data_IF_539485116337
#
_entry.id   IF_539485116337
#
_cell.length_a   1.000
_cell.length_b   1.000
_cell.length_c   1.000
_cell.angle_alpha   90.00
_cell.angle_beta   90.00
_cell.angle_gamma   90.00
#
_symmetry.space_group_name_H-M   'P 1'
#
loop_
_entity.id
_entity.type
_entity.pdbx_description
1 polymer ?
#
# COMPACT_ATOMS: atom_id res chain seq x y z
N UNK A 1 6.05 7.61 19.20
CA UNK A 1 5.33 6.17 18.93
C UNK A 1 6.39 5.78 19.07
N UNK A 2 6.78 4.45 20.21
CA UNK A 2 7.89 4.21 20.78
C UNK A 2 8.29 2.69 19.74
N UNK A 3 8.02 2.47 19.08
CA UNK A 3 8.23 1.46 17.97
C UNK A 3 8.21 1.78 16.66
N UNK A 4 8.73 1.46 15.59
CA UNK A 4 8.92 1.78 14.53
C UNK A 4 8.47 0.55 13.49
N UNK A 5 7.45 0.51 13.04
CA UNK A 5 6.88 -0.56 11.89
C UNK A 5 7.72 -0.58 10.90
N UNK A 6 8.28 -1.84 10.54
CA UNK A 6 9.35 -1.97 9.00
C UNK A 6 8.55 -2.96 8.94
N UNK A 7 8.68 -3.51 7.05
CA UNK A 7 8.78 -4.50 6.68
C UNK A 7 9.41 -5.21 5.98
N UNK A 8 10.32 -6.30 6.25
CA UNK A 8 11.10 -7.27 5.86
C UNK A 8 11.07 -7.75 4.45
N UNK A 9 11.74 -7.71 3.44
CA UNK A 9 11.28 -8.16 1.99
C UNK A 9 12.44 -9.78 2.55
N UNK A 10 10.90 -11.02 2.10
CA UNK A 10 11.77 -12.32 2.44
C UNK A 10 12.14 -13.33 1.40
N UNK A 11 12.15 -12.57 -0.25
CA UNK A 11 12.39 -13.41 -0.74
C UNK A 11 14.49 -13.73 -0.78
N UNK A 12 14.20 -14.84 -1.20
CA UNK A 12 15.39 -15.13 -0.74
C UNK A 12 16.45 -15.00 0.34
N UNK A 13 15.86 -14.79 1.04
CA UNK A 13 16.26 -14.65 2.64
C UNK A 13 16.16 -15.74 3.60
N UNK A 14 16.72 -15.99 4.88
CA UNK A 14 16.93 -16.68 5.59
C UNK A 14 16.46 -16.33 6.66
N UNK A 15 14.96 -17.55 7.67
CA UNK A 15 14.13 -16.96 8.96
C UNK A 15 14.58 -18.73 9.32
N UNK A 16 14.98 -18.27 10.86
CA UNK A 16 15.26 -19.31 11.48
C UNK A 16 14.26 -19.49 12.62
N UNK A 17 13.75 -20.96 12.87
CA UNK A 17 13.01 -20.83 14.08
C UNK A 17 13.96 -22.08 14.60
N UNK A 18 14.12 -21.59 16.19
CA UNK A 18 14.93 -22.54 17.31
C UNK A 18 14.43 -22.99 18.15
N UNK A 19 14.16 -24.29 18.24
CA UNK A 19 13.28 -24.40 19.47
C UNK A 19 12.39 -25.66 18.95
N UNK A 20 11.57 -26.52 19.85
CA UNK A 20 10.72 -26.87 19.58
C UNK A 20 9.23 -26.84 20.11
N UNK A 21 8.10 -27.92 19.74
CA UNK A 21 6.95 -27.66 20.43
C UNK A 21 5.80 -26.56 19.66
N UNK A 22 4.50 -26.77 19.80
CA UNK A 22 3.46 -25.83 19.67
C UNK A 22 3.46 -24.33 19.49
N UNK A 23 5.19 -23.89 20.27
CA UNK A 23 4.72 -22.55 20.32
C UNK A 23 5.67 -22.07 19.18
N UNK A 24 6.95 -23.27 18.56
CA UNK A 24 8.05 -22.86 17.75
C UNK A 24 7.08 -23.20 16.26
N UNK A 25 6.08 -24.49 16.14
CA UNK A 25 5.37 -24.73 14.81
C UNK A 25 4.45 -23.21 14.68
N UNK A 26 4.34 -22.52 15.74
CA UNK A 26 3.24 -21.59 15.40
C UNK A 26 3.61 -20.28 14.91
N UNK A 27 5.14 -20.06 15.20
CA UNK A 27 6.25 -19.27 14.42
C UNK A 27 6.71 -19.67 13.11
N UNK A 28 6.83 -21.05 12.86
CA UNK A 28 6.97 -21.20 11.60
C UNK A 28 5.79 -21.17 10.56
N UNK A 29 4.52 -21.55 11.24
CA UNK A 29 3.14 -21.38 10.33
C UNK A 29 3.13 -19.07 9.45
N UNK A 30 4.00 -18.42 10.45
CA UNK A 30 4.02 -17.18 9.89
C UNK A 30 4.72 -16.96 8.47
N UNK A 31 5.56 -17.86 8.17
CA UNK A 31 6.25 -18.17 6.99
C UNK A 31 5.61 -18.96 6.15
N UNK A 32 4.78 -19.75 6.14
CA UNK A 32 4.05 -20.86 5.07
C UNK A 32 3.54 -20.13 4.06
N UNK A 33 4.20 -20.72 2.86
CA UNK A 33 3.79 -19.79 1.34
C UNK A 33 4.74 -18.16 1.15
N UNK A 34 5.68 -18.29 1.96
CA UNK A 34 6.50 -16.91 2.00
C UNK A 34 7.87 -16.96 1.34
N UNK A 35 8.33 -16.56 0.13
CA UNK A 35 9.52 -16.85 -0.34
C UNK A 35 10.72 -17.32 -0.02
N UNK A 36 11.02 -17.18 1.21
CA UNK A 36 11.46 -17.32 2.24
C UNK A 36 12.23 -18.88 2.35
N UNK A 37 13.82 -18.67 2.54
CA UNK A 37 14.55 -19.82 3.41
C UNK A 37 14.39 -19.95 4.57
N UNK A 38 13.12 -20.99 5.13
CA UNK A 38 12.75 -21.05 6.73
C UNK A 38 13.55 -22.50 6.64
N UNK A 39 14.36 -21.72 7.81
CA UNK A 39 15.02 -23.27 8.61
C UNK A 39 14.89 -23.06 10.06
N UNK A 40 14.94 -24.84 10.40
CA UNK A 40 14.43 -24.70 11.83
C UNK A 40 15.28 -25.80 12.20
N UNK A 41 15.58 -25.49 13.67
CA UNK A 41 16.86 -25.88 14.73
C UNK A 41 16.16 -26.02 15.94
N UNK A 42 16.63 -27.16 16.80
CA UNK A 42 16.41 -27.60 17.81
C UNK A 42 17.68 -27.85 18.56
N UNK A 43 17.51 -29.20 19.86
CA UNK A 43 18.67 -28.69 20.66
C UNK A 43 19.75 -28.29 20.63
N UNK A 44 21.24 -28.58 20.21
CA UNK A 44 22.54 -28.23 20.42
C UNK A 44 23.02 -27.40 19.32
N UNK A 45 22.46 -27.95 18.46
CA UNK A 45 22.35 -27.50 16.95
C UNK A 45 21.65 -26.12 16.80
N UNK A 46 20.80 -25.61 17.66
CA UNK A 46 20.32 -23.97 17.90
C UNK A 46 20.77 -23.80 18.59
N UNK A 47 21.88 -23.72 19.03
CA UNK A 47 23.13 -23.35 20.42
C UNK A 47 24.37 -22.61 19.51
N UNK A 48 24.09 -23.15 18.50
CA UNK A 48 25.23 -22.62 17.44
C UNK A 48 25.72 -21.27 16.27
N UNK A 49 26.38 -20.79 16.47
CA UNK A 49 27.12 -19.50 15.96
C UNK A 49 25.99 -19.74 14.19
N UNK A 50 26.17 -20.94 13.70
CA UNK A 50 25.99 -21.40 12.50
C UNK A 50 24.91 -21.87 12.28
N UNK A 51 24.36 -21.97 12.89
CA UNK A 51 22.30 -22.18 12.81
C UNK A 51 22.00 -20.56 12.48
N UNK A 52 22.36 -19.60 12.64
CA UNK A 52 21.89 -18.36 12.46
C UNK A 52 22.41 -17.62 11.30
N UNK A 53 23.73 -18.25 11.05
CA UNK A 53 24.93 -17.96 9.81
C UNK A 53 23.97 -17.24 8.59
N UNK A 54 23.89 -15.87 8.27
CA UNK A 54 23.23 -15.10 6.85
C UNK A 54 21.56 -15.39 7.33
N UNK A 55 21.06 -15.45 8.54
CA UNK A 55 19.47 -15.19 8.46
C UNK A 55 19.66 -13.62 8.68
N UNK A 56 18.06 -13.52 8.18
CA UNK A 56 17.85 -12.60 8.38
C UNK A 56 16.83 -12.20 9.77
N UNK A 57 15.92 -13.20 10.22
CA UNK A 57 15.46 -13.50 11.18
C UNK A 57 16.00 -14.62 12.12
N UNK A 58 15.21 -14.49 13.29
CA UNK A 58 15.14 -16.00 14.34
C UNK A 58 13.97 -15.57 15.24
N UNK A 59 13.65 -16.41 15.22
CA UNK A 59 12.22 -16.93 15.95
C UNK A 59 12.64 -17.11 17.22
N UNK A 60 12.75 -17.92 18.88
CA UNK A 60 13.38 -18.86 19.22
C UNK A 60 12.90 -19.01 20.47
N UNK A 61 12.36 -19.92 20.74
CA UNK A 61 11.25 -20.67 21.50
C UNK A 61 11.77 -21.71 22.55
N UNK A 62 11.77 -21.45 23.76
CA UNK A 62 12.21 -22.59 24.99
C UNK A 62 12.38 -22.13 25.83
N UNK A 63 13.18 -23.05 27.03
CA UNK A 63 13.18 -22.66 28.13
C UNK A 63 14.05 -21.16 28.57
N UNK A 64 14.38 -20.57 30.10
CA UNK A 64 15.39 -19.80 30.04
C UNK A 64 16.57 -19.73 29.64
N UNK A 65 17.37 -21.22 30.04
CA UNK A 65 18.80 -21.39 29.37
C UNK A 65 18.68 -21.39 27.87
N UNK A 66 18.08 -22.70 27.12
CA UNK A 66 17.88 -22.30 26.00
C UNK A 66 17.63 -20.96 25.22
N UNK A 67 17.01 -20.08 25.69
CA UNK A 67 16.70 -19.14 24.90
C UNK A 67 17.74 -17.91 25.15
N UNK A 68 18.57 -18.00 26.44
CA UNK A 68 19.49 -17.07 26.71
C UNK A 68 21.35 -17.45 25.59
N UNK A 69 21.00 -18.80 25.77
CA UNK A 69 22.35 -19.50 24.65
C UNK A 69 22.08 -19.42 23.21
N UNK A 70 21.16 -19.50 23.26
CA UNK A 70 20.38 -19.51 21.59
C UNK A 70 20.07 -17.87 20.77
N UNK A 71 19.88 -17.10 21.53
CA UNK A 71 20.26 -15.55 21.42
C UNK A 71 21.40 -14.49 21.43
N UNK A 72 22.02 -15.60 22.18
CA UNK A 72 23.32 -14.86 22.05
C UNK A 72 24.11 -15.50 20.76
N UNK A 73 23.87 -16.79 20.39
CA UNK A 73 24.37 -17.13 19.21
C UNK A 73 24.17 -16.61 18.42
N UNK A 74 22.82 -16.06 18.10
CA UNK A 74 21.89 -15.70 17.14
C UNK A 74 22.46 -13.87 17.02
N UNK A 75 22.66 -13.29 18.10
CA UNK A 75 23.45 -12.05 17.99
C UNK A 75 24.83 -11.78 17.84
N UNK A 76 25.53 -12.92 17.81
CA UNK A 76 26.92 -12.71 17.58
C UNK A 76 26.85 -13.23 16.12
N UNK A 77 25.99 -13.99 15.08
CA UNK A 77 25.41 -14.03 13.83
C UNK A 77 25.04 -12.63 13.23
N UNK A 78 24.80 -11.95 13.93
CA UNK A 78 24.12 -10.63 14.08
C UNK A 78 22.16 -10.93 12.83
N UNK A 79 22.16 -11.75 13.54
CA UNK A 79 20.45 -11.86 13.20
C UNK A 79 19.61 -10.84 14.21
N UNK A 80 18.89 -10.52 13.15
CA UNK A 80 17.51 -9.96 14.02
C UNK A 80 16.88 -11.13 15.21
N UNK A 81 16.49 -10.79 16.24
CA UNK A 81 15.91 -12.18 17.31
C UNK A 81 14.53 -11.07 17.63
N UNK A 82 13.60 -12.36 17.74
CA UNK A 82 12.47 -12.23 18.49
C UNK A 82 12.27 -13.76 19.24
N UNK A 83 12.46 -13.73 20.55
CA UNK A 83 12.31 -13.96 21.88
C UNK A 83 11.30 -14.68 22.38
N UNK A 84 10.13 -15.63 22.41
CA UNK A 84 9.18 -15.75 22.82
C UNK A 84 8.77 -15.55 23.99
N UNK A 85 8.14 -14.82 24.59
CA UNK A 85 7.75 -14.31 25.69
C UNK A 85 9.28 -13.58 26.71
N UNK A 86 9.74 -13.37 26.16
CA UNK A 86 11.31 -12.85 26.68
C UNK A 86 11.47 -11.46 25.20
N UNK A 87 11.05 -10.39 26.17
CA UNK A 87 10.80 -8.59 25.38
C UNK A 87 12.50 -8.45 25.23
N UNK A 88 13.08 -8.49 26.69
CA UNK A 88 14.43 -8.57 27.14
C UNK A 88 15.38 -8.92 25.88
N UNK A 89 15.09 -9.94 25.23
CA UNK A 89 15.97 -10.66 24.75
C UNK A 89 15.86 -10.62 22.86
N UNK A 90 14.64 -9.60 22.67
CA UNK A 90 14.08 -9.29 21.54
C UNK A 90 14.36 -8.12 20.76
N UNK A 91 14.95 -8.16 19.57
CA UNK A 91 15.28 -6.97 18.89
C UNK A 91 13.85 -6.31 18.25
N UNK A 92 12.85 -6.79 18.01
CA UNK A 92 11.34 -6.95 17.66
C UNK A 92 10.59 -7.60 18.17
N UNK A 93 9.16 -6.76 17.97
CA UNK A 93 8.10 -7.61 18.41
C UNK A 93 7.34 -8.23 17.36
N UNK A 94 6.38 -9.66 17.29
CA UNK A 94 5.79 -9.95 16.30
C UNK A 94 4.66 -9.45 16.34
N UNK A 95 4.12 -8.45 14.92
CA UNK A 95 2.46 -8.25 15.37
C UNK A 95 1.65 -8.85 15.29
N UNK A 96 -0.13 -8.96 15.69
CA UNK A 96 -1.42 -8.99 14.81
C UNK A 96 -1.07 -8.78 13.28
N UNK A 97 -1.27 -10.23 11.94
CA UNK A 97 -0.71 -9.70 11.18
C UNK A 97 -2.27 -10.40 10.11
N UNK A 98 -2.63 -9.26 9.12
CA UNK A 98 -3.45 -9.48 8.42
C UNK A 98 -2.66 -9.77 6.66
N UNK A 99 -2.46 -10.87 6.44
CA UNK A 99 -1.41 -11.57 5.15
C UNK A 99 -2.59 -11.12 3.87
N UNK A 100 -2.66 -10.58 2.80
CA UNK A 100 -3.65 -10.63 1.71
C UNK A 100 -2.50 -11.14 0.37
N UNK A 101 -1.43 -11.67 0.19
CA UNK A 101 -0.20 -11.79 -0.92
C UNK A 101 0.60 -10.45 -0.69
N UNK A 102 0.14 -9.78 -1.58
CA UNK A 102 0.85 -8.47 -1.98
C UNK A 102 0.75 -7.28 -0.91
N UNK A 103 -0.66 -7.37 -0.34
CA UNK A 103 -1.05 -6.54 0.53
C UNK A 103 -1.36 -7.05 2.42
N UNK A 104 -0.04 -6.58 2.92
CA UNK A 104 -0.02 -7.09 4.38
C UNK A 104 -0.46 -5.63 5.01
N UNK A 105 -1.20 -5.91 6.21
CA UNK A 105 -1.59 -5.30 7.53
C UNK A 105 -0.76 -5.54 8.67
N UNK A 106 0.12 -4.76 9.91
CA UNK A 106 0.20 -5.49 10.78
C UNK A 106 0.34 -4.61 11.96
N UNK A 107 -0.43 -4.98 13.30
CA UNK A 107 -0.81 -3.94 14.31
C UNK A 107 -0.13 -4.59 15.36
N UNK A 108 0.67 -3.64 15.97
CA UNK A 108 1.35 -3.58 17.25
C UNK A 108 0.98 -2.51 18.37
N UNK A 109 0.79 -3.46 19.58
CA UNK A 109 -0.11 -2.59 20.73
C UNK A 109 1.58 -2.34 21.33
N UNK A 110 2.78 -2.15 21.48
CA UNK A 110 3.69 -1.91 22.31
C UNK A 110 3.77 -3.33 23.34
N UNK A 111 3.31 -4.77 23.05
CA UNK A 111 2.99 -5.42 24.38
C UNK A 111 1.98 -5.34 25.16
N UNK A 112 1.16 -4.24 24.82
CA UNK A 112 0.16 -3.70 25.77
C UNK A 112 -1.56 -4.51 26.09
N UNK A 113 -1.45 -5.00 25.02
CA UNK A 113 -2.79 -5.70 25.02
C UNK A 113 -2.72 -6.64 23.31
N UNK A 114 -2.60 -7.92 23.73
CA UNK A 114 -2.56 -8.97 23.01
C UNK A 114 -4.09 -9.52 22.28
N UNK A 115 -5.12 -9.13 23.32
CA UNK A 115 -6.10 -9.35 22.70
C UNK A 115 -6.95 -8.04 22.03
N UNK A 116 -6.34 -6.82 22.17
CA UNK A 116 -6.63 -5.95 21.49
C UNK A 116 -6.58 -5.84 19.86
N UNK A 117 -5.44 -6.50 19.80
CA UNK A 117 -4.35 -6.61 18.67
C UNK A 117 -4.96 -7.63 17.72
N UNK A 118 -6.03 -8.76 18.21
CA UNK A 118 -6.09 -9.55 18.21
C UNK A 118 -8.07 -8.84 17.53
N UNK A 119 -8.19 -8.36 18.22
CA UNK A 119 -9.89 -7.94 18.21
C UNK A 119 -9.29 -6.69 16.68
N UNK A 120 -8.58 -5.57 16.68
CA UNK A 120 -8.55 -4.91 15.48
C UNK A 120 -8.39 -5.82 14.18
N UNK A 121 -7.18 -6.78 14.23
CA UNK A 121 -7.20 -8.11 13.14
C UNK A 121 -8.27 -8.14 12.56
N UNK A 122 -9.16 -8.69 13.57
CA UNK A 122 -10.66 -9.53 13.05
C UNK A 122 -10.93 -8.15 12.31
N UNK A 123 -11.06 -6.90 12.89
CA UNK A 123 -12.09 -5.86 12.19
C UNK A 123 -11.11 -5.62 11.17
N UNK A 124 -10.18 -5.23 10.40
CA UNK A 124 -9.56 -5.17 9.58
C UNK A 124 -9.75 -6.06 8.08
N UNK A 125 -9.71 -7.88 8.67
CA UNK A 125 -9.57 -8.74 7.84
C UNK A 125 -11.20 -8.85 7.47
N UNK A 126 -11.98 -8.75 7.95
CA UNK A 126 -13.51 -8.04 7.52
C UNK A 126 -13.45 -7.54 6.41
N UNK A 127 -13.07 -5.89 6.89
CA UNK A 127 -12.75 -4.52 6.06
C UNK A 127 -11.57 -5.18 4.44
N UNK A 128 -10.56 -6.02 4.31
CA UNK A 128 -9.71 -6.17 3.58
C UNK A 128 -10.37 -7.88 2.59
N UNK A 129 -10.84 -7.18 1.81
CA UNK A 129 -11.57 -8.56 0.67
C UNK A 129 -9.90 -9.81 0.49
N UNK A 130 -10.07 -10.67 0.24
CA UNK A 130 -9.49 -12.11 -0.14
C UNK A 130 -8.48 -11.63 -1.41
N UNK A 131 -9.15 -11.20 -2.35
CA UNK A 131 -8.70 -10.87 -3.71
C UNK A 131 -7.68 -9.20 -3.76
N UNK A 132 -7.82 -8.39 -2.79
CA UNK A 132 -7.54 -7.59 -2.50
C UNK A 132 -5.39 -7.54 -3.20
N UNK A 133 -5.10 -8.49 -2.80
CA UNK A 133 -2.96 -8.93 -3.23
C UNK A 133 -3.42 -8.76 -4.54
N UNK A 134 -4.35 -9.60 -5.21
CA UNK A 134 -4.34 -9.91 -6.12
C UNK A 134 -4.62 -8.58 -7.31
N UNK A 135 -5.35 -7.36 -6.56
CA UNK A 135 -5.20 -6.10 -7.36
C UNK A 135 -3.80 -5.61 -7.36
N UNK A 136 -3.18 -5.82 -6.02
CA UNK A 136 -1.60 -4.96 -6.21
C UNK A 136 -0.50 -6.04 -7.22
N UNK A 137 -0.93 -7.13 -7.25
CA UNK A 137 -0.48 -7.74 -8.06
C UNK A 137 -0.36 -7.46 -9.91
N UNK A 138 -1.27 -7.29 -9.54
CA UNK A 138 -2.12 -6.62 -11.53
C UNK A 138 -1.17 -5.26 -11.58
N UNK A 139 -1.20 -4.42 -10.51
CA UNK A 139 -0.64 -3.14 -10.85
C UNK A 139 0.97 -3.09 -10.90
N UNK A 140 1.76 -4.23 -10.08
CA UNK A 140 2.84 -4.69 -9.73
C UNK A 140 3.37 -4.96 -11.17
N UNK A 141 2.41 -5.91 -11.83
CA UNK A 141 2.68 -6.02 -12.94
C UNK A 141 2.64 -5.29 -14.28
N UNK A 142 2.34 -4.47 -14.23
CA UNK A 142 1.93 -3.24 -15.48
C UNK A 142 2.37 -2.01 -15.22
N UNK A 143 3.13 -1.94 -13.78
CA UNK A 143 3.82 -0.72 -13.14
C UNK A 143 4.22 0.32 -14.63
N UNK A 144 5.49 -0.41 -15.16
CA UNK A 144 6.38 -0.10 -16.33
C UNK A 144 5.30 0.52 -17.52
N UNK A 145 4.33 -0.15 -17.97
CA UNK A 145 3.70 -0.33 -18.80
C UNK A 145 2.49 1.11 -18.89
N UNK A 146 2.08 1.61 -17.17
CA UNK A 146 1.69 2.49 -16.72
C UNK A 146 2.09 4.09 -16.87
N UNK A 147 3.39 3.36 -16.30
CA UNK A 147 4.54 4.48 -16.59
C UNK A 147 4.91 5.20 -17.69
N UNK A 148 5.37 4.29 -18.78
CA UNK A 148 5.47 4.59 -19.83
C UNK A 148 4.44 5.34 -20.21
N UNK A 149 3.28 4.85 -20.68
CA UNK A 149 1.94 5.16 -21.50
C UNK A 149 1.67 6.40 -20.30
N UNK A 150 1.99 7.02 -19.40
CA UNK A 150 1.07 8.02 -18.73
C UNK A 150 2.24 8.72 -17.87
N UNK A 151 3.26 9.19 -18.49
CA UNK A 151 4.59 9.83 -17.98
C UNK A 151 4.62 11.15 -16.94
N UNK A 152 3.24 11.92 -17.40
CA UNK A 152 2.97 12.82 -16.20
C UNK A 152 2.26 12.03 -14.98
N UNK A 153 2.92 12.22 -13.75
CA UNK A 153 2.66 12.15 -12.60
C UNK A 153 1.25 12.44 -11.95
N UNK A 154 0.66 13.41 -12.72
CA UNK A 154 -0.72 13.91 -12.19
C UNK A 154 -1.36 13.24 -12.79
N UNK A 155 -1.69 13.10 -13.80
CA UNK A 155 -2.51 11.74 -14.70
C UNK A 155 -2.53 10.60 -14.65
N UNK A 156 -1.38 9.97 -13.96
CA UNK A 156 -0.72 8.70 -14.02
C UNK A 156 -1.57 8.47 -12.10
N UNK A 157 -1.14 9.03 -11.71
CA UNK A 157 -2.59 9.21 -10.16
C UNK A 157 -3.72 9.24 -10.36
N UNK A 158 -4.40 10.43 -11.42
CA UNK A 158 -5.90 10.29 -11.67
C UNK A 158 -5.99 8.54 -12.40
N UNK A 159 -5.22 8.03 -13.22
CA UNK A 159 -5.76 6.63 -13.71
C UNK A 159 -5.58 5.88 -12.90
N UNK A 160 -4.59 5.74 -11.58
CA UNK A 160 -4.39 4.43 -11.04
C UNK A 160 -5.66 4.88 -10.38
N UNK A 161 -5.85 5.89 -9.52
CA UNK A 161 -6.85 5.81 -8.77
C UNK A 161 -8.50 5.51 -9.15
N UNK A 162 -8.53 5.71 -10.61
CA UNK A 162 -9.86 5.51 -11.05
C UNK A 162 -9.89 3.66 -11.40
N UNK A 163 -8.41 3.46 -11.54
CA UNK A 163 -8.53 2.11 -12.45
C UNK A 163 -8.72 1.07 -10.78
N UNK A 164 -8.39 1.51 -9.95
CA UNK A 164 -8.20 0.61 -8.51
C UNK A 164 -10.20 0.68 -8.36
N UNK A 165 -11.38 1.16 -8.86
CA UNK A 165 -12.55 0.98 -8.31
C UNK A 165 -13.04 0.40 -9.83
N UNK A 166 -12.26 0.28 -10.75
CA UNK A 166 -12.59 -0.01 -12.08
C UNK A 166 -12.95 -1.38 -12.31
N UNK A 167 -13.14 -2.16 -13.65
CA UNK A 167 -13.28 -3.38 -13.57
C UNK A 167 -12.46 -3.97 -13.72
N UNK A 168 -11.18 -3.73 -13.93
CA UNK A 168 -9.61 -4.37 -13.73
C UNK A 168 -9.39 -4.69 -12.54
N UNK A 169 -10.06 -4.28 -11.27
CA UNK A 169 -9.59 -4.03 -10.06
C UNK A 169 -10.40 -5.66 -10.04
N UNK A 170 -11.54 -5.50 -10.52
CA UNK A 170 -12.88 -6.12 -9.88
C UNK A 170 -12.56 -7.81 -10.43
N UNK A 171 -12.12 -7.47 -11.53
CA UNK A 171 -11.25 -8.67 -12.20
C UNK A 171 -10.29 -9.44 -11.50
N UNK A 172 -9.32 -9.20 -11.09
CA UNK A 172 -8.63 -9.23 -10.83
C UNK A 172 -8.85 -10.15 -8.67
N UNK A 173 -9.59 -9.17 -7.93
CA UNK A 173 -10.43 -9.56 -7.14
C UNK A 173 -10.90 -11.11 -7.01
N UNK A 174 -11.45 -11.08 -8.41
CA UNK A 174 -12.10 -12.06 -8.96
C UNK A 174 -11.07 -13.73 -9.02
N UNK A 175 -9.62 -13.40 -9.48
CA UNK A 175 -9.09 -14.11 -9.66
C UNK A 175 -8.54 -14.52 -11.34
N UNK A 176 -9.65 -13.72 -12.02
CA UNK A 176 -9.50 -13.26 -13.53
C UNK A 176 -8.17 -12.45 -13.78
N UNK A 177 -6.90 -12.85 -13.84
CA UNK A 177 -5.57 -12.14 -13.87
C UNK A 177 -5.75 -11.34 -15.19
N UNK A 178 -5.89 -12.54 -16.19
CA UNK A 178 -5.53 -12.40 -17.73
C UNK A 178 -6.55 -11.36 -18.39
N UNK A 179 -7.82 -11.44 -17.85
CA UNK A 179 -8.80 -10.27 -18.15
C UNK A 179 -8.57 -9.56 -17.52
N UNK A 180 -8.38 -9.49 -16.25
CA UNK A 180 -7.60 -8.15 -15.87
C UNK A 180 -6.83 -7.27 -16.14
N UNK A 181 -5.45 -8.02 -16.60
CA UNK A 181 -4.32 -7.22 -17.44
C UNK A 181 -5.15 -6.38 -18.73
N UNK A 182 -5.82 -7.55 -19.29
CA UNK A 182 -6.37 -7.05 -20.56
C UNK A 182 -7.34 -5.35 -20.37
N UNK A 183 -8.13 -5.34 -19.36
CA UNK A 183 -9.29 -4.73 -18.96
C UNK A 183 -8.16 -3.28 -18.64
N UNK A 184 -7.00 -3.50 -17.94
CA UNK A 184 -6.13 -1.98 -17.80
C UNK A 184 -5.48 -1.24 -18.34
N UNK A 185 -4.95 -2.76 -19.38
CA UNK A 185 -4.02 -2.22 -20.89
C UNK A 185 -5.33 -1.09 -21.68
N UNK A 186 -6.66 -1.87 -21.87
CA UNK A 186 -7.43 -0.80 -22.61
C UNK A 186 -8.22 0.21 -21.64
N UNK A 187 -8.14 0.34 -20.52
CA UNK A 187 -7.98 1.60 -19.88
C UNK A 187 -7.08 2.62 -20.10
N UNK A 188 -5.66 1.67 -19.81
CA UNK A 188 -4.72 2.67 -20.33
C UNK A 188 -4.59 3.52 -21.54
N UNK A 189 -5.07 2.72 -22.25
CA UNK A 189 -4.78 3.06 -23.94
C UNK A 189 -5.62 4.30 -24.30
N UNK A 190 -7.34 4.14 -23.36
CA UNK A 190 -8.01 4.75 -23.83
C UNK A 190 -7.70 6.44 -22.73
N UNK A 191 -7.28 5.73 -21.89
CA UNK A 191 -6.16 7.10 -20.89
C UNK A 191 -5.60 8.11 -21.84
N UNK A 192 -4.47 7.49 -22.43
CA UNK A 192 -3.44 7.90 -23.02
C UNK A 192 -4.11 9.10 -24.80
N UNK A 193 -5.61 8.12 -24.74
CA UNK A 193 -6.13 8.87 -26.22
C UNK A 193 -7.37 9.89 -25.44
N UNK A 194 -7.41 9.90 -24.10
CA UNK A 194 -7.79 10.56 -23.52
C UNK A 194 -7.86 12.56 -23.61
N UNK A 195 -8.08 13.19 -24.66
CA UNK A 195 -7.97 14.65 -25.12
C UNK A 195 -8.64 15.43 -23.79
N UNK A 196 -7.22 16.10 -23.41
CA UNK A 196 -7.76 17.19 -22.00
C UNK A 196 -9.12 17.98 -23.07
N UNK A 197 -9.92 18.42 -21.56
CA UNK A 197 -11.41 18.97 -21.43
C UNK A 197 -11.11 20.50 -20.93
N UNK A 198 -11.98 21.48 -21.24
CA UNK A 198 -12.51 22.15 -20.57
C UNK A 198 -13.38 21.79 -19.83
N UNK A 199 -14.00 22.43 -18.48
CA UNK A 199 -15.29 22.13 -18.27
C UNK A 199 -15.53 23.62 -17.53
N UNK A 200 -16.87 24.40 -17.40
CA UNK A 200 -17.17 25.62 -17.29
C UNK A 200 -17.97 24.64 -16.01
N UNK A 201 -18.42 26.27 -15.49
CA UNK A 201 -19.33 25.45 -13.99
C UNK A 201 -19.39 26.60 -13.17
N UNK A 202 -20.88 27.27 -13.50
CA UNK A 202 -21.24 27.86 -12.44
C UNK A 202 -21.34 28.09 -11.21
N UNK A 203 -20.40 29.13 -10.77
CA UNK A 203 -20.29 29.12 -9.30
C UNK A 203 -20.84 30.53 -8.64
N UNK A 204 -21.97 30.95 -9.09
CA UNK A 204 -22.73 32.32 -8.59
C UNK A 204 -23.49 32.18 -7.53
N UNK A 205 -23.81 30.25 -7.58
CA UNK A 205 -24.53 29.90 -6.18
C UNK A 205 -23.45 29.66 -5.16
N UNK A 206 -24.73 29.22 -3.93
CA UNK A 206 -24.04 28.48 -3.06
C UNK A 206 -23.29 26.95 -2.95
N UNK A 207 -22.67 26.61 -2.14
CA UNK A 207 -21.11 25.76 -2.79
C UNK A 207 -22.11 24.11 -2.30
N UNK A 208 -23.16 24.35 -1.22
CA UNK A 208 -24.07 23.34 -1.15
C UNK A 208 -25.21 22.97 -2.18
N UNK A 209 -25.15 24.14 -2.95
CA UNK A 209 -25.92 23.47 -4.30
C UNK A 209 -25.05 23.25 -5.70
N UNK A 210 -23.90 22.48 -5.69
CA UNK A 210 -23.00 22.06 -6.52
C UNK A 210 -23.48 20.81 -6.69
N UNK A 211 -23.42 20.56 -8.55
CA UNK A 211 -23.82 18.98 -8.52
C UNK A 211 -22.84 18.39 -8.27
N UNK A 212 -22.80 16.88 -7.92
CA UNK A 212 -22.19 16.13 -8.35
C UNK A 212 -20.82 15.98 -9.24
N UNK A 213 -21.59 16.43 -10.12
CA UNK A 213 -20.54 16.21 -11.47
C UNK A 213 -19.80 17.32 -11.32
N UNK A 214 -20.33 18.61 -11.15
CA UNK A 214 -19.09 19.68 -10.76
C UNK A 214 -18.14 19.45 -9.79
N UNK A 215 -18.33 18.59 -8.70
CA UNK A 215 -17.92 18.11 -7.57
C UNK A 215 -16.77 17.85 -8.04
N UNK A 216 -16.78 16.20 -8.75
CA UNK A 216 -15.99 15.98 -9.39
C UNK A 216 -14.88 15.98 -10.30
N UNK A 217 -15.55 17.03 -11.12
CA UNK A 217 -14.67 17.80 -11.89
C UNK A 217 -13.71 18.93 -11.32
N UNK A 218 -14.55 19.18 -10.30
CA UNK A 218 -13.66 19.87 -9.38
C UNK A 218 -12.11 19.24 -8.67
N UNK A 219 -12.71 18.27 -8.08
CA UNK A 219 -11.50 17.24 -7.76
C UNK A 219 -10.72 16.33 -8.65
N UNK A 220 -11.13 16.70 -9.90
CA UNK A 220 -10.02 16.12 -11.23
C UNK A 220 -9.43 17.21 -11.72
N UNK A 221 -9.14 18.06 -11.65
CA UNK A 221 -8.62 19.61 -12.37
C UNK A 221 -7.13 19.40 -12.26
N UNK A 222 -6.87 19.68 -13.47
CA UNK A 222 -5.09 20.12 -13.50
C UNK A 222 -5.24 21.42 -13.17
N UNK A 223 -5.64 22.25 -13.77
CA UNK A 223 -5.98 23.67 -13.70
C UNK A 223 -7.48 24.45 -13.23
N UNK A 224 -6.97 25.62 -12.78
CA UNK A 224 -8.55 25.75 -11.79
C UNK A 224 -8.46 27.21 -12.54
N UNK A 225 -9.38 28.17 -13.42
CA UNK A 225 -9.65 29.23 -14.12
C UNK A 225 -10.77 29.98 -12.64
N UNK A 226 -10.69 30.85 -11.78
CA UNK A 226 -11.93 31.61 -11.27
C UNK A 226 -11.97 32.89 -11.94
N UNK A 227 -13.09 32.79 -12.66
CA UNK A 227 -13.56 34.43 -12.83
C UNK A 227 -13.98 35.60 -11.58
N UNK A 228 -13.49 36.65 -12.07
CA UNK A 228 -14.71 37.96 -10.63
C UNK A 228 -15.58 37.13 -10.22
N UNK A 229 -16.10 37.41 -9.22
CA UNK A 229 -17.43 36.87 -8.75
C UNK A 229 -18.03 35.35 -8.46
N UNK A 230 -17.05 34.58 -9.20
CA UNK A 230 -17.27 33.02 -8.49
C UNK A 230 -17.04 32.86 -7.05
N UNK A 231 -18.15 32.13 -6.23
CA UNK A 231 -17.92 31.54 -4.88
C UNK A 231 -16.45 31.02 -4.21
N UNK A 232 -16.02 31.61 -3.71
CA UNK A 232 -14.47 31.00 -3.31
C UNK A 232 -14.69 29.63 -2.16
N UNK A 233 -15.85 29.41 -2.07
CA UNK A 233 -16.16 28.07 -1.40
C UNK A 233 -15.91 26.93 -2.36
N UNK A 234 -16.95 27.18 -3.37
CA UNK A 234 -16.80 26.53 -4.84
C UNK A 234 -15.44 26.07 -4.90
N UNK A 235 -14.62 27.13 -5.29
CA UNK A 235 -13.30 27.10 -5.44
C UNK A 235 -11.87 26.59 -5.12
N UNK A 236 -12.48 26.72 -3.37
CA UNK A 236 -12.28 26.12 -2.74
C UNK A 236 -12.20 24.31 -2.39
N UNK A 237 -12.86 23.78 -2.95
CA UNK A 237 -13.71 22.46 -3.55
C UNK A 237 -12.69 21.77 -4.74
N UNK A 238 -11.83 22.64 -5.30
CA UNK A 238 -10.96 22.58 -6.26
C UNK A 238 -9.82 21.41 -5.22
N UNK A 239 -9.42 20.54 -5.90
CA UNK A 239 -8.18 19.80 -5.62
C UNK A 239 -7.22 20.67 -5.19
N UNK A 240 -6.16 20.15 -4.36
CA UNK A 240 -5.04 21.39 -3.62
C UNK A 240 -3.93 21.48 -4.51
N UNK A 241 -4.20 20.57 -5.19
CA UNK A 241 -2.46 20.52 -5.89
C UNK A 241 -3.14 21.02 -7.53
N UNK A 242 -4.28 21.70 -7.95
CA UNK A 242 -4.73 22.07 -9.38
C UNK A 242 -3.95 23.56 -9.33
N UNK A 243 -3.59 23.60 -10.19
CA UNK A 243 -2.51 24.73 -10.50
C UNK A 243 -4.15 26.07 -10.92
N UNK A 244 -3.41 27.01 -9.74
CA UNK A 244 -4.37 28.18 -10.37
C UNK A 244 -3.94 29.04 -11.63
N UNK A 245 -4.44 29.32 -12.67
CA UNK A 245 -4.46 30.34 -13.54
C UNK A 245 -5.28 31.52 -13.61
N UNK A 246 -4.24 32.83 -13.64
CA UNK A 246 -4.79 34.12 -12.87
C UNK A 246 -5.63 34.75 -14.46
N UNK A 247 -4.72 34.22 -15.50
CA UNK A 247 -5.73 35.11 -16.49
C UNK A 247 -4.93 33.64 -17.90
N UNK A 248 -6.21 32.94 -18.41
CA UNK A 248 -5.99 32.05 -19.53
C UNK A 248 -6.98 32.73 -20.90
N UNK A 249 -6.32 33.08 -21.47
CA UNK A 249 -6.08 33.46 -23.17
C UNK A 249 -6.99 32.06 -23.56
N UNK A 250 -7.81 31.62 -24.52
CA UNK A 250 -8.49 30.88 -24.95
C UNK A 250 -7.60 29.95 -26.09
N UNK A 251 -6.02 30.35 -26.47
CA UNK A 251 -5.22 30.23 -26.89
C UNK A 251 -4.43 29.19 -26.19
N UNK A 252 -3.69 29.48 -24.69
CA UNK A 252 -3.79 28.83 -23.81
C UNK A 252 -4.42 27.73 -23.00
N UNK A 253 -5.82 28.18 -23.09
CA UNK A 253 -6.63 26.81 -22.84
C UNK A 253 -6.74 25.81 -24.14
N UNK A 254 -6.53 26.33 -25.20
CA UNK A 254 -6.48 25.48 -26.39
C UNK A 254 -5.40 24.42 -26.42
N UNK A 255 -4.16 24.99 -26.27
CA UNK A 255 -2.71 24.67 -25.60
C UNK A 255 -2.78 23.58 -24.24
N UNK A 256 -3.55 23.64 -23.27
CA UNK A 256 -3.47 22.73 -21.89
C UNK A 256 -4.50 21.53 -22.44
N UNK A 257 -5.87 21.87 -22.99
CA UNK A 257 -6.46 20.53 -23.40
C UNK A 257 -5.50 19.73 -24.25
N UNK A 258 -5.07 20.23 -25.12
CA UNK A 258 -4.05 19.88 -26.29
C UNK A 258 -2.63 18.77 -25.60
N UNK A 259 -2.75 19.58 -24.83
CA UNK A 259 -1.87 18.78 -23.71
C UNK A 259 -2.16 17.57 -23.19
N UNK A 260 -3.54 17.29 -23.30
CA UNK A 260 -4.82 16.36 -22.35
C UNK A 260 -4.98 17.00 -20.78
N UNK A 261 -4.57 18.08 -20.76
CA UNK A 261 -5.15 18.23 -19.06
C UNK A 261 -6.53 18.63 -19.12
N UNK A 262 -7.21 18.66 -18.08
CA UNK A 262 -8.28 18.87 -17.38
C UNK A 262 -8.16 20.19 -16.98
N UNK A 263 -8.96 21.61 -17.57
CA UNK A 263 -8.87 22.52 -17.32
C UNK A 263 -10.49 23.09 -16.16
N UNK A 264 -10.91 23.59 -15.38
CA UNK A 264 -12.04 23.62 -14.91
C UNK A 264 -11.79 25.06 -14.88
N UNK A 265 -13.07 25.99 -15.99
CA UNK A 265 -13.00 27.33 -15.40
C UNK A 265 -14.65 27.62 -15.00
N UNK A 266 -14.19 28.78 -13.62
CA UNK A 266 -15.42 28.85 -12.69
C UNK A 266 -16.38 30.22 -13.04
N UNK A 267 -17.03 30.07 -13.50
CA UNK A 267 -17.91 31.72 -13.76
C UNK A 267 -18.90 32.29 -12.75
N UNK A 268 -18.71 33.63 -12.99
CA UNK A 268 -20.00 33.78 -12.31
C UNK A 268 -21.49 34.03 -12.49
#
# INVERSE_FOLDING_TARGET
MDAFPAFFPLKDRKVVVAGSGEAAEAKARLFEGSPCQLVRVEGDDALTIEAYSGALLAFIVGDDAFVKQAARAAALAKCIVNTVDRPDLSDFTTPAIVDRGEVVAAIGTGGASPMLATMLRSELEARLPQGIGRVAALFRQLQDEVRAGLPDLTQRRAFLREALHGMAAQAAMDGEMERAAKLLREALSAAQAAKGEVLEIDASGAADLITLRSLRALGAADFLIVEPGANPDIAAMARRDAERLADASDERIAELVAAGKRVVRLTA
#
